data_IF_946879568138
#
_entry.id   IF_946879568138
#
_cell.length_a   1.000
_cell.length_b   1.000
_cell.length_c   1.000
_cell.angle_alpha   90.00
_cell.angle_beta   90.00
_cell.angle_gamma   90.00
#
_symmetry.space_group_name_H-M   'P 1'
#
loop_
_entity.id
_entity.type
_entity.pdbx_description
1 polymer ?
#
# COMPACT_ATOMS: atom_id res chain seq x y z
N UNK A 1 37.55 17.15 1.47
CA UNK A 1 36.36 17.91 1.14
C UNK A 1 35.04 17.28 0.93
N UNK A 2 34.30 16.59 1.89
CA UNK A 2 32.87 15.90 1.33
C UNK A 2 31.79 17.06 1.11
N UNK A 3 31.84 16.04 0.07
CA UNK A 3 29.91 16.96 -0.35
C UNK A 3 29.25 16.79 0.41
N UNK A 4 28.39 17.48 1.19
CA UNK A 4 27.20 17.37 1.81
C UNK A 4 25.79 17.28 1.05
N UNK A 5 25.10 16.46 0.89
CA UNK A 5 24.12 16.22 0.20
C UNK A 5 22.96 17.21 1.14
N UNK A 6 22.40 17.93 0.77
CA UNK A 6 21.08 18.76 1.27
C UNK A 6 19.56 18.05 0.53
N UNK A 7 19.32 16.88 1.67
CA UNK A 7 17.82 16.74 1.65
C UNK A 7 16.80 17.72 1.90
N UNK A 8 16.67 18.45 1.50
CA UNK A 8 15.49 19.69 1.71
C UNK A 8 13.96 19.08 2.01
N UNK A 9 13.73 18.44 3.21
CA UNK A 9 12.00 18.24 3.48
C UNK A 9 11.78 18.91 3.32
N UNK A 10 10.27 18.81 2.25
CA UNK A 10 9.32 19.99 2.34
C UNK A 10 8.12 19.03 2.70
N UNK A 11 7.74 19.00 4.31
CA UNK A 11 6.53 19.14 4.83
C UNK A 11 5.82 19.72 4.97
N UNK A 12 4.84 20.16 4.39
CA UNK A 12 3.56 20.72 3.97
C UNK A 12 2.72 20.30 4.82
N UNK A 13 2.55 20.79 5.78
CA UNK A 13 1.28 20.92 7.14
C UNK A 13 0.38 21.21 7.00
N UNK A 14 -0.64 20.51 6.91
CA UNK A 14 -2.33 19.90 6.87
C UNK A 14 -2.57 20.51 8.25
N UNK A 15 -2.16 21.24 9.11
CA UNK A 15 -3.19 21.56 10.15
C UNK A 15 -4.21 22.34 10.15
N UNK A 16 -5.46 21.79 9.75
CA UNK A 16 -6.63 22.78 9.71
C UNK A 16 -7.05 23.61 11.11
N UNK A 17 -7.12 24.57 11.12
CA UNK A 17 -7.03 25.69 12.16
C UNK A 17 -8.63 26.87 11.36
N UNK A 18 -9.32 26.48 11.31
CA UNK A 18 -10.42 27.91 11.46
C UNK A 18 -10.25 28.96 10.92
N UNK A 19 -10.16 29.78 10.23
CA UNK A 19 -10.42 31.42 10.74
C UNK A 19 -9.20 32.23 9.94
N UNK A 20 -8.99 33.03 8.88
CA UNK A 20 -9.30 34.18 8.49
C UNK A 20 -9.08 34.39 7.10
N UNK A 21 -9.48 35.22 6.08
CA UNK A 21 -9.47 35.75 4.73
C UNK A 21 -8.41 35.70 3.97
N UNK A 22 -8.63 35.86 3.23
CA UNK A 22 -7.20 36.37 1.50
C UNK A 22 -5.95 35.80 1.72
N UNK A 23 -5.64 34.85 0.63
CA UNK A 23 -5.04 35.04 -0.66
C UNK A 23 -5.33 34.40 -1.26
N UNK A 24 -5.19 34.22 -2.94
CA UNK A 24 -4.84 33.15 -3.92
C UNK A 24 -3.89 33.22 -4.70
N UNK A 25 -3.00 31.87 -4.30
CA UNK A 25 -2.26 31.74 -5.06
C UNK A 25 -2.36 29.98 -5.55
N UNK A 26 -2.45 29.74 -6.89
CA UNK A 26 -2.42 28.84 -7.51
C UNK A 26 -0.86 28.22 -7.85
N UNK A 27 -0.50 27.66 -7.17
CA UNK A 27 0.86 27.07 -7.72
C UNK A 27 0.46 26.02 -8.82
N UNK A 28 0.97 25.85 -9.79
CA UNK A 28 1.07 24.98 -10.99
C UNK A 28 2.25 24.15 -10.90
N UNK A 29 2.59 23.39 -10.16
CA UNK A 29 3.84 22.59 -10.37
C UNK A 29 3.48 21.53 -11.87
N UNK A 30 3.98 21.69 -13.19
CA UNK A 30 4.11 20.47 -14.12
C UNK A 30 5.69 19.78 -13.38
N UNK A 31 5.16 18.50 -13.30
CA UNK A 31 6.32 17.77 -13.43
C UNK A 31 6.65 17.13 -14.42
N UNK A 32 7.88 17.37 -15.19
CA UNK A 32 8.42 16.96 -15.92
C UNK A 32 9.53 15.52 -15.95
N UNK A 33 7.88 14.30 -16.44
CA UNK A 33 8.75 12.76 -16.36
C UNK A 33 9.19 12.49 -17.83
N UNK A 34 10.96 12.30 -17.89
CA UNK A 34 11.02 12.15 -19.07
C UNK A 34 11.60 10.53 -18.94
N UNK A 35 10.77 9.84 -19.25
CA UNK A 35 10.70 8.24 -19.28
C UNK A 35 11.45 8.18 -20.71
N UNK A 36 12.50 7.85 -21.27
CA UNK A 36 13.43 7.26 -22.08
C UNK A 36 13.47 6.09 -21.98
N UNK A 37 12.32 4.86 -22.44
CA UNK A 37 11.62 4.08 -22.97
C UNK A 37 12.31 3.58 -24.51
N UNK A 38 13.89 3.14 -24.19
CA UNK A 38 14.48 2.33 -25.96
C UNK A 38 13.58 0.88 -26.06
N UNK A 39 12.71 1.13 -26.88
CA UNK A 39 12.60 -0.21 -27.44
C UNK A 39 13.26 -0.44 -28.31
N UNK A 40 14.09 -1.43 -28.32
CA UNK A 40 14.76 -2.58 -29.21
C UNK A 40 14.09 -3.31 -30.10
N UNK A 41 13.11 -3.63 -30.80
CA UNK A 41 12.58 -4.03 -31.54
C UNK A 41 13.86 -4.74 -32.68
N UNK A 42 13.53 -5.85 -32.62
CA UNK A 42 14.52 -7.29 -33.12
C UNK A 42 13.64 -8.00 -34.45
N UNK A 43 13.55 -7.24 -35.18
CA UNK A 43 12.78 -8.71 -36.22
C UNK A 43 13.63 -9.61 -36.70
N UNK A 44 12.78 -11.29 -36.84
CA UNK A 44 13.57 -12.68 -37.25
C UNK A 44 14.30 -12.65 -38.70
N UNK A 45 15.08 -13.88 -38.39
CA UNK A 45 15.29 -14.42 -39.97
C UNK A 45 15.38 -15.98 -39.52
N UNK A 46 14.73 -17.27 -39.64
CA UNK A 46 14.40 -18.26 -40.15
C UNK A 46 15.82 -19.17 -40.08
N UNK A 47 16.17 -20.34 -39.83
CA UNK A 47 15.55 -21.81 -40.61
C UNK A 47 15.93 -22.96 -39.13
N UNK A 48 15.22 -24.25 -39.71
CA UNK A 48 15.82 -25.60 -39.80
C UNK A 48 16.17 -26.08 -39.04
N UNK A 49 14.97 -26.92 -38.57
CA UNK A 49 15.55 -28.83 -38.66
C UNK A 49 15.02 -29.91 -37.47
N UNK A 50 13.65 -30.52 -37.20
CA UNK A 50 13.32 -31.70 -37.12
C UNK A 50 13.42 -32.18 -35.41
N UNK A 51 12.26 -32.86 -35.56
CA UNK A 51 12.03 -33.78 -34.60
C UNK A 51 12.14 -34.01 -33.07
N UNK A 52 10.75 -34.15 -32.67
CA UNK A 52 10.71 -35.20 -31.42
C UNK A 52 9.43 -34.83 -30.64
N UNK A 53 8.47 -35.76 -30.84
CA UNK A 53 7.61 -36.21 -29.59
C UNK A 53 6.45 -34.99 -29.18
N UNK A 54 5.34 -35.55 -30.33
CA UNK A 54 3.80 -34.85 -28.70
C UNK A 54 4.17 -35.39 -27.54
N UNK A 55 3.87 -34.25 -27.01
CA UNK A 55 3.32 -34.48 -25.82
C UNK A 55 2.08 -33.15 -25.27
N UNK A 56 0.82 -33.65 -25.74
CA UNK A 56 0.00 -32.78 -25.54
C UNK A 56 0.50 -32.60 -24.08
N UNK A 57 0.94 -31.35 -23.97
CA UNK A 57 0.57 -30.00 -22.92
C UNK A 57 -0.61 -29.41 -22.96
N UNK A 58 -1.68 -29.88 -22.58
CA UNK A 58 -2.76 -29.16 -22.30
C UNK A 58 -2.42 -27.71 -21.04
N UNK A 59 -1.58 -26.89 -21.77
CA UNK A 59 -1.14 -25.56 -21.27
C UNK A 59 -2.96 -25.04 -21.76
N UNK A 60 -3.67 -24.58 -20.27
CA UNK A 60 -4.81 -23.59 -19.98
C UNK A 60 -3.93 -22.58 -21.04
N UNK A 61 -4.31 -22.21 -21.59
CA UNK A 61 -4.17 -20.75 -22.49
C UNK A 61 -4.87 -19.94 -21.31
N UNK A 62 -4.68 -19.47 -20.11
CA UNK A 62 -5.19 -18.86 -19.07
C UNK A 62 -5.07 -17.40 -20.25
N UNK A 63 -6.00 -16.50 -20.65
CA UNK A 63 -6.53 -15.40 -21.82
C UNK A 63 -6.07 -14.20 -21.04
N UNK A 64 -4.64 -14.08 -21.20
CA UNK A 64 -4.13 -12.57 -20.46
C UNK A 64 -4.92 -11.47 -20.75
N UNK A 65 -5.47 -11.15 -21.71
CA UNK A 65 -6.53 -10.07 -21.66
C UNK A 65 -7.42 -9.91 -20.64
N UNK A 66 -7.99 -10.80 -20.19
CA UNK A 66 -8.93 -10.67 -19.00
C UNK A 66 -8.40 -10.86 -17.91
N UNK A 67 -7.24 -11.27 -17.45
CA UNK A 67 -6.36 -11.09 -16.19
C UNK A 67 -5.74 -9.64 -16.33
N UNK A 68 -5.75 -8.90 -16.94
CA UNK A 68 -5.36 -7.44 -17.36
C UNK A 68 -6.70 -6.35 -16.98
N UNK A 69 -7.97 -7.20 -17.15
CA UNK A 69 -9.48 -6.17 -17.07
C UNK A 69 -9.53 -6.33 -15.65
N UNK A 70 -9.49 -7.50 -15.36
CA UNK A 70 -9.82 -7.72 -14.06
C UNK A 70 -8.66 -7.32 -12.66
N UNK A 71 -7.56 -7.26 -13.19
CA UNK A 71 -6.53 -5.85 -12.83
C UNK A 71 -7.06 -4.94 -12.38
N UNK A 72 -7.21 -4.24 -13.93
CA UNK A 72 -8.12 -2.91 -13.51
C UNK A 72 -9.21 -2.63 -13.36
N UNK A 73 -10.14 -3.59 -13.11
CA UNK A 73 -11.18 -3.14 -12.88
C UNK A 73 -10.93 -3.45 -11.05
N UNK A 74 -10.25 -4.00 -10.42
CA UNK A 74 -9.88 -4.23 -9.48
C UNK A 74 -9.07 -3.04 -8.29
N UNK A 75 -8.07 -2.46 -9.02
CA UNK A 75 -7.48 -1.38 -9.17
C UNK A 75 -8.44 0.29 -8.48
N UNK A 76 -9.00 -0.24 -9.65
CA UNK A 76 -10.18 0.97 -10.01
C UNK A 76 -10.76 1.15 -8.52
N UNK A 77 -11.06 -0.29 -8.29
CA UNK A 77 -12.29 -0.55 -7.06
C UNK A 77 -11.50 0.41 -5.80
N UNK A 78 -10.35 -0.15 -5.87
CA UNK A 78 -9.47 0.25 -4.36
C UNK A 78 -8.53 1.44 -4.49
N UNK A 79 -8.80 2.46 -5.68
CA UNK A 79 -8.47 3.82 -5.81
C UNK A 79 -8.23 4.88 -4.64
N UNK A 80 -7.41 4.88 -4.25
CA UNK A 80 -7.47 6.61 -3.52
C UNK A 80 -8.57 5.93 -2.00
N UNK A 81 -8.19 4.83 -1.88
CA UNK A 81 -8.32 4.06 -0.43
C UNK A 81 -7.25 4.50 0.91
N UNK A 82 -7.39 4.77 1.68
CA UNK A 82 -6.68 5.11 2.69
C UNK A 82 -6.74 3.92 3.77
N UNK A 83 -5.98 2.63 3.47
CA UNK A 83 -5.98 1.91 4.73
C UNK A 83 -4.95 2.20 5.63
N UNK A 84 -5.41 1.48 6.90
CA UNK A 84 -4.86 2.07 8.39
C UNK A 84 -4.98 0.81 9.39
N UNK A 85 -3.65 1.18 9.73
CA UNK A 85 -3.44 0.30 11.40
C UNK A 85 -4.31 1.42 12.06
N UNK A 86 -5.69 1.27 12.69
CA UNK A 86 -5.88 2.27 14.06
C UNK A 86 -5.28 2.52 14.53
N UNK A 87 -5.54 3.46 15.07
CA UNK A 87 -4.05 3.25 16.65
C UNK A 87 -4.06 3.04 17.56
N UNK A 88 -3.59 1.71 17.79
CA UNK A 88 -3.23 1.30 18.84
C UNK A 88 -1.36 1.18 19.64
N UNK A 89 -1.92 2.06 20.53
CA UNK A 89 -0.75 2.04 21.53
C UNK A 89 0.31 3.37 21.10
N UNK A 90 -0.32 4.27 20.66
CA UNK A 90 -0.18 5.76 20.29
C UNK A 90 0.66 4.90 18.63
N UNK A 91 0.50 4.03 17.90
CA UNK A 91 1.12 3.81 16.80
C UNK A 91 0.04 4.01 15.64
N UNK A 92 -0.31 4.56 14.40
CA UNK A 92 -0.43 4.61 13.34
C UNK A 92 0.56 3.85 12.22
N UNK A 93 -0.43 3.27 11.34
CA UNK A 93 0.12 2.88 10.15
C UNK A 93 -0.83 2.96 8.96
N UNK A 94 -0.47 3.85 7.64
CA UNK A 94 -1.19 3.67 6.84
C UNK A 94 -0.48 3.80 5.36
N UNK A 95 -1.49 3.25 4.68
CA UNK A 95 -1.17 3.21 2.85
C UNK A 95 -2.34 4.10 2.03
N UNK A 96 -1.61 4.47 0.90
CA UNK A 96 -2.60 5.19 0.20
C UNK A 96 -2.37 4.62 -1.24
N UNK A 97 -3.24 4.08 -1.76
CA UNK A 97 -3.43 3.37 -3.11
C UNK A 97 -3.41 3.80 -4.23
N UNK A 98 -2.98 3.72 -5.17
CA UNK A 98 -3.53 4.21 -6.74
C UNK A 98 -3.92 2.87 -7.71
N UNK A 99 -4.25 3.12 -8.61
CA UNK A 99 -4.87 2.44 -9.44
C UNK A 99 -4.05 1.44 -10.36
N UNK A 100 -2.79 1.64 -10.23
CA UNK A 100 -1.80 0.90 -10.58
C UNK A 100 -1.37 -0.30 -9.59
N UNK A 101 -1.92 -0.51 -8.54
CA UNK A 101 -1.26 -1.15 -7.12
C UNK A 101 -0.17 -0.34 -6.05
N UNK A 102 0.66 0.79 -7.05
CA UNK A 102 1.72 1.50 -6.14
C UNK A 102 1.17 2.05 -5.06
N UNK A 103 1.46 2.10 -4.15
CA UNK A 103 1.43 2.58 -2.45
C UNK A 103 2.32 3.62 -1.93
N UNK A 104 2.06 4.66 -1.47
CA UNK A 104 2.62 5.20 -0.40
C UNK A 104 2.18 4.83 1.09
N UNK A 105 3.46 4.76 2.03
CA UNK A 105 2.86 4.29 3.26
C UNK A 105 3.54 5.10 4.55
N UNK A 106 2.90 5.22 4.97
CA UNK A 106 3.79 6.25 6.46
C UNK A 106 3.17 5.06 7.79
N UNK A 107 4.67 5.62 8.55
CA UNK A 107 4.16 4.79 10.24
C UNK A 107 4.23 6.67 11.06
N UNK A 108 3.77 6.38 11.89
CA UNK A 108 4.00 7.53 13.11
C UNK A 108 3.49 6.64 14.20
N UNK A 109 4.54 7.09 15.49
CA UNK A 109 4.13 6.52 16.78
C UNK A 109 5.19 7.54 17.42
N UNK A 110 4.60 7.42 19.16
CA UNK A 110 5.03 8.69 20.14
C UNK A 110 4.39 7.95 21.06
N UNK A 111 5.61 8.42 22.05
CA UNK A 111 4.95 7.95 23.49
C UNK A 111 5.86 9.12 25.08
N UNK A 112 5.65 10.62 24.27
CA UNK A 112 5.69 11.37 24.90
C UNK A 112 7.32 12.50 24.74
N UNK A 113 8.22 11.20 24.61
CA UNK A 113 9.40 11.56 24.69
C UNK A 113 10.31 11.42 23.68
N UNK A 114 9.73 10.70 22.48
CA UNK A 114 10.29 10.03 21.37
C UNK A 114 9.24 10.14 19.94
N UNK A 115 9.34 10.37 18.98
CA UNK A 115 8.16 10.22 17.92
C UNK A 115 9.33 9.01 16.98
N UNK A 116 8.72 8.12 16.50
CA UNK A 116 8.67 6.92 15.52
C UNK A 116 8.28 7.34 14.26
N UNK A 117 9.02 7.82 13.30
CA UNK A 117 8.70 7.94 11.72
C UNK A 117 9.36 6.83 10.84
N UNK A 118 8.07 6.39 9.66
CA UNK A 118 8.60 5.72 8.55
C UNK A 118 7.70 6.31 7.39
N UNK A 119 8.87 6.88 6.11
CA UNK A 119 8.01 7.08 5.27
C UNK A 119 8.53 6.15 4.10
N UNK A 120 7.55 5.27 3.36
CA UNK A 120 7.98 3.95 2.09
C UNK A 120 6.77 4.20 1.21
N UNK A 121 7.49 3.54 0.10
CA UNK A 121 6.66 3.17 -1.30
C UNK A 121 6.94 1.70 -1.79
N UNK A 122 5.99 0.87 -1.94
CA UNK A 122 5.68 -0.27 -2.45
C UNK A 122 4.37 -0.39 -3.77
N UNK A 123 4.02 -1.63 -3.97
CA UNK A 123 3.68 -2.39 -5.17
C UNK A 123 2.92 -3.38 -4.77
N UNK A 124 1.78 -3.48 -5.23
CA UNK A 124 0.74 -4.83 -4.93
C UNK A 124 0.47 -4.93 -6.65
N UNK A 125 0.63 -6.59 -6.42
CA UNK A 125 0.53 -6.94 -7.83
C UNK A 125 -0.90 -7.67 -7.76
N UNK A 126 -1.76 -7.53 -9.00
CA UNK A 126 -2.96 -8.63 -8.90
C UNK A 126 -2.74 -9.62 -9.01
N UNK A 127 -3.76 -11.28 -8.00
CA UNK A 127 -3.11 -12.07 -8.44
C UNK A 127 -4.48 -13.12 -9.24
N UNK A 128 -5.48 -12.87 -8.22
CA UNK A 128 -6.46 -13.70 -8.81
C UNK A 128 -8.08 -12.93 -7.74
N UNK A 129 -8.81 -12.37 -8.48
CA UNK A 129 -10.47 -12.88 -7.17
C UNK A 129 -10.96 -14.35 -7.17
N UNK A 130 -10.97 -14.10 -5.90
CA UNK A 130 -11.22 -15.33 -4.75
C UNK A 130 -12.46 -15.42 -5.21
N UNK A 131 -13.23 -14.22 -4.66
CA UNK A 131 -14.97 -13.96 -4.98
C UNK A 131 -15.63 -12.69 -5.55
N UNK A 132 -16.73 -12.39 -5.11
CA UNK A 132 -16.86 -11.23 -5.38
C UNK A 132 -16.67 -10.20 -4.58
N UNK A 133 -16.48 -10.56 -3.52
CA UNK A 133 -16.05 -9.73 -2.13
C UNK A 133 -14.18 -9.54 -1.48
N UNK A 134 -13.34 -10.57 -2.37
CA UNK A 134 -12.58 -10.78 -2.15
C UNK A 134 -11.51 -11.03 -3.17
N UNK A 135 -10.33 -10.18 -3.05
CA UNK A 135 -9.39 -10.16 -4.03
C UNK A 135 -7.82 -10.54 -3.50
N UNK A 136 -7.32 -11.68 -3.88
CA UNK A 136 -5.67 -12.01 -3.51
C UNK A 136 -4.87 -10.66 -4.48
N UNK A 137 -3.63 -10.46 -3.79
CA UNK A 137 -2.42 -9.55 -4.08
C UNK A 137 -1.65 -9.96 -3.50
N UNK A 138 -0.10 -9.39 -4.33
CA UNK A 138 0.74 -10.64 -3.88
C UNK A 138 2.10 -8.47 -3.41
N UNK A 139 2.35 -8.67 -2.12
CA UNK A 139 3.63 -7.77 -2.18
C UNK A 139 4.90 -7.98 -3.59
N UNK A 140 4.86 -7.05 -4.36
CA UNK A 140 6.04 -6.69 -5.75
C UNK A 140 7.40 -6.14 -5.28
N UNK A 141 6.85 -5.01 -4.71
CA UNK A 141 8.07 -3.86 -3.86
C UNK A 141 8.12 -3.34 -2.97
N UNK A 142 8.86 -3.06 -1.71
CA UNK A 142 8.36 -1.72 -0.83
C UNK A 142 9.97 -1.18 -0.69
N UNK A 143 10.17 -0.01 -0.68
CA UNK A 143 11.15 0.92 -0.74
C UNK A 143 10.80 2.17 0.32
N UNK A 144 12.40 1.73 1.66
CA UNK A 144 12.13 3.02 2.56
C UNK A 144 12.33 4.53 2.22
N UNK A 145 12.07 5.37 2.28
CA UNK A 145 12.21 6.88 1.75
C UNK A 145 13.09 7.24 2.80
N UNK A 146 13.17 7.13 4.05
CA UNK A 146 13.55 7.84 5.33
C UNK A 146 14.58 6.42 5.87
N UNK A 147 15.74 6.97 5.89
CA UNK A 147 16.93 6.25 6.60
C UNK A 147 16.12 5.38 7.84
N UNK A 148 16.73 3.96 7.41
CA UNK A 148 16.16 3.15 8.98
C UNK A 148 16.99 2.96 10.01
N UNK A 149 16.59 3.25 11.21
CA UNK A 149 18.03 2.92 13.02
C UNK A 149 18.33 3.87 12.76
N UNK A 150 18.04 5.47 12.36
CA UNK A 150 18.56 6.58 12.69
C UNK A 150 17.75 7.28 13.45
N UNK A 151 18.94 8.07 14.46
CA UNK A 151 17.92 8.84 15.18
C UNK A 151 18.33 10.25 15.18
N UNK A 152 17.25 11.19 14.93
CA UNK A 152 17.62 12.60 15.23
C UNK A 152 16.65 13.61 15.94
N UNK A 153 17.55 14.18 16.51
CA UNK A 153 16.42 15.39 17.45
C UNK A 153 16.37 16.93 16.59
N UNK A 154 15.16 16.48 17.09
CA UNK A 154 14.14 17.56 15.83
C UNK A 154 13.55 18.71 16.63
N UNK A 155 13.75 19.99 16.90
CA UNK A 155 13.14 20.71 17.55
C UNK A 155 11.34 21.18 16.78
N UNK A 156 10.28 20.75 17.21
CA UNK A 156 9.17 20.71 17.01
C UNK A 156 8.58 21.79 18.24
N UNK A 157 8.10 22.82 17.63
CA UNK A 157 6.92 23.98 18.82
C UNK A 157 7.85 24.11 20.13
N UNK A 158 9.39 24.63 19.73
CA UNK A 158 10.33 24.76 21.26
C UNK A 158 10.93 23.97 22.00
N UNK A 159 10.37 22.22 21.69
CA UNK A 159 10.36 21.53 22.40
C UNK A 159 11.08 20.28 21.42
N UNK A 160 12.16 20.13 22.01
CA UNK A 160 13.40 19.21 21.34
C UNK A 160 13.16 17.21 21.49
N UNK A 161 12.80 17.24 20.40
CA UNK A 161 12.13 15.85 20.21
C UNK A 161 13.09 14.92 19.22
N UNK A 162 13.21 13.71 20.30
CA UNK A 162 14.13 12.04 19.89
C UNK A 162 13.53 12.10 18.53
N UNK A 163 13.65 12.07 17.39
CA UNK A 163 12.77 11.45 16.02
C UNK A 163 13.29 9.74 15.42
N UNK A 164 12.84 8.59 16.32
CA UNK A 164 13.83 7.52 15.41
C UNK A 164 13.16 7.29 13.97
N UNK A 165 14.27 6.67 13.13
CA UNK A 165 13.28 6.04 12.04
C UNK A 165 13.08 4.52 11.65
N UNK A 166 11.85 3.99 11.62
CA UNK A 166 11.67 3.07 11.66
C UNK A 166 11.17 2.37 10.70
N UNK A 167 11.00 1.05 10.41
CA UNK A 167 10.87 0.22 8.96
C UNK A 167 9.69 -1.06 9.96
N UNK A 168 9.41 -0.83 10.82
CA UNK A 168 8.30 -1.98 11.41
C UNK A 168 6.73 -2.00 10.82
N UNK A 169 6.63 -1.36 9.49
CA UNK A 169 5.18 -1.46 9.14
C UNK A 169 4.82 -2.90 8.58
N UNK A 170 3.24 -3.13 8.68
CA UNK A 170 2.63 -4.08 8.21
C UNK A 170 2.95 -4.72 6.58
N UNK A 171 3.50 -4.21 6.08
CA UNK A 171 4.42 -5.05 4.75
C UNK A 171 5.73 -4.15 4.98
N UNK A 172 6.74 -6.04 5.05
CA UNK A 172 8.02 -5.72 5.57
C UNK A 172 8.78 -6.27 4.02
N UNK A 173 9.81 -5.75 4.37
CA UNK A 173 11.13 -6.17 2.96
C UNK A 173 11.34 -7.59 2.81
N UNK A 174 11.58 -7.94 4.00
CA UNK A 174 11.85 -9.64 3.92
C UNK A 174 10.23 -10.03 3.26
N UNK A 175 9.28 -9.36 3.20
CA UNK A 175 8.07 -10.10 2.85
C UNK A 175 7.67 -9.91 1.07
N UNK A 176 8.41 -9.13 0.83
CA UNK A 176 8.25 -9.66 -0.83
C UNK A 176 8.23 -10.77 -1.50
N UNK A 177 6.89 -10.78 -2.43
CA UNK A 177 6.66 -11.62 -2.57
C UNK A 177 5.27 -12.85 -1.73
N UNK A 178 5.00 -12.05 -0.49
CA UNK A 178 3.91 -13.31 0.65
C UNK A 178 2.25 -12.20 -0.20
N UNK A 179 1.69 -13.14 0.05
CA UNK A 179 0.35 -12.87 -0.66
C UNK A 179 -0.68 -12.43 0.65
N UNK A 180 -1.27 -11.33 -0.04
CA UNK A 180 -2.78 -10.51 0.86
C UNK A 180 -3.94 -11.00 0.34
N UNK A 181 -5.05 -10.53 1.25
CA UNK A 181 -5.97 -10.29 1.04
C UNK A 181 -6.76 -9.40 0.90
N UNK A 182 -7.55 -8.95 -0.11
CA UNK A 182 -8.20 -7.45 0.10
C UNK A 182 -9.47 -7.74 -0.22
N UNK A 183 -10.29 -7.78 0.93
CA UNK A 183 -12.04 -7.62 1.35
C UNK A 183 -12.35 -6.37 1.40
N UNK A 184 -13.52 -6.24 0.25
CA UNK A 184 -14.38 -5.41 0.14
C UNK A 184 -15.44 -4.85 1.21
N UNK A 185 -16.34 -4.33 1.07
CA UNK A 185 -17.41 -4.16 1.82
C UNK A 185 -18.67 -5.33 2.11
N UNK A 186 -19.23 -5.76 2.65
CA UNK A 186 -19.96 -6.85 2.89
C UNK A 186 -18.89 -8.07 3.14
N UNK A 187 -18.33 -7.95 3.36
CA UNK A 187 -17.34 -9.53 3.61
C UNK A 187 -18.38 -9.93 5.09
N UNK A 188 -18.38 -11.14 5.11
CA UNK A 188 -19.05 -12.27 5.97
C UNK A 188 -17.80 -11.88 7.12
N UNK A 189 -18.17 -11.26 8.28
CA UNK A 189 -17.33 -11.67 9.63
C UNK A 189 -17.22 -13.35 9.90
N UNK A 190 -18.02 -14.06 9.84
CA UNK A 190 -17.88 -15.03 9.95
C UNK A 190 -17.62 -16.02 9.02
N UNK A 191 -17.16 -15.83 7.85
CA UNK A 191 -15.84 -16.49 7.35
C UNK A 191 -14.54 -16.31 7.33
N UNK A 192 -14.34 -15.26 7.98
CA UNK A 192 -13.14 -14.84 8.70
C UNK A 192 -12.64 -16.13 9.66
N UNK A 193 -11.25 -16.54 10.16
CA UNK A 193 -10.27 -16.83 11.10
C UNK A 193 -10.77 -16.66 12.22
N UNK A 194 -10.41 -17.14 13.42
CA UNK A 194 -10.91 -16.04 14.84
C UNK A 194 -9.85 -14.98 15.23
N UNK A 195 -8.74 -15.43 14.39
CA UNK A 195 -8.27 -13.83 14.82
C UNK A 195 -7.92 -12.64 14.36
N UNK A 196 -8.62 -12.84 13.34
CA UNK A 196 -9.09 -11.67 12.16
C UNK A 196 -10.57 -11.03 12.76
N UNK A 197 -11.63 -12.27 13.39
CA UNK A 197 -12.67 -11.98 13.69
C UNK A 197 -12.20 -11.06 14.60
N UNK A 198 -11.90 -11.65 15.81
CA UNK A 198 -11.23 -10.69 16.86
C UNK A 198 -10.73 -9.28 17.00
N UNK A 199 -10.11 -9.39 16.11
CA UNK A 199 -9.31 -7.98 15.41
C UNK A 199 -10.65 -6.92 14.45
N UNK A 200 -11.47 -7.98 14.23
CA UNK A 200 -12.78 -6.62 13.97
C UNK A 200 -13.65 -5.95 14.63
N UNK A 201 -13.82 -7.18 15.62
CA UNK A 201 -14.05 -6.31 17.21
C UNK A 201 -14.05 -4.94 17.46
N UNK A 202 -12.49 -4.36 16.68
CA UNK A 202 -12.24 -3.23 17.66
C UNK A 202 -12.74 -1.91 16.53
N UNK A 203 -13.43 -2.28 15.60
CA UNK A 203 -14.07 -2.10 14.49
C UNK A 203 -15.69 -2.27 14.04
N UNK A 204 -16.48 -2.66 15.42
CA UNK A 204 -17.27 -3.38 15.61
C UNK A 204 -18.58 -2.20 15.20
N UNK A 205 -18.63 -1.34 15.15
CA UNK A 205 -19.90 -0.12 14.79
C UNK A 205 -20.19 -0.11 13.62
N UNK A 206 -18.94 -0.94 12.42
CA UNK A 206 -18.93 -0.83 11.54
C UNK A 206 -19.36 -2.83 10.76
N UNK A 207 -19.67 -3.36 11.67
CA UNK A 207 -20.19 -4.60 11.48
C UNK A 207 -21.87 -4.43 11.80
N UNK A 208 -22.74 -5.20 11.35
CA UNK A 208 -24.06 -5.35 10.51
C UNK A 208 -24.16 -6.56 10.30
N UNK A 209 -24.79 -7.51 10.98
CA UNK A 209 -26.05 -8.32 10.65
C UNK A 209 -24.77 -9.51 9.96
N UNK A 210 -23.80 -9.38 10.52
CA UNK A 210 -22.60 -10.54 10.09
C UNK A 210 -21.70 -10.26 9.23
N UNK A 211 -22.14 -8.65 8.45
CA UNK A 211 -21.18 -8.43 7.39
C UNK A 211 -20.49 -6.93 7.79
N UNK A 212 -18.82 -6.98 7.46
CA UNK A 212 -18.06 -5.92 7.48
C UNK A 212 -18.26 -4.61 6.65
N UNK A 213 -18.83 -3.60 7.07
CA UNK A 213 -19.31 -2.75 6.07
C UNK A 213 -18.12 -1.66 5.81
N UNK A 214 -16.78 -1.99 5.42
CA UNK A 214 -15.56 -1.67 5.24
C UNK A 214 -14.34 -2.25 4.56
N UNK A 215 -13.54 -1.64 3.75
CA UNK A 215 -12.50 -2.27 3.12
C UNK A 215 -11.48 -2.46 4.60
N UNK A 216 -11.16 -4.30 3.84
CA UNK A 216 -10.06 -4.45 4.62
C UNK A 216 -8.48 -5.66 3.93
N UNK A 217 -7.43 -5.37 4.74
CA UNK A 217 -6.65 -5.83 3.86
C UNK A 217 -6.27 -6.73 4.86
N UNK A 218 -5.91 -8.18 4.69
CA UNK A 218 -5.43 -9.16 5.63
C UNK A 218 -3.99 -9.95 5.26
N UNK A 219 -3.33 -9.98 6.10
CA UNK A 219 -2.02 -11.12 5.81
C UNK A 219 -2.54 -12.63 5.93
N UNK A 220 -1.42 -13.22 4.96
CA UNK A 220 -1.99 -14.87 4.61
C UNK A 220 -0.99 -15.73 5.65
N UNK A 221 -0.19 -14.90 6.22
CA UNK A 221 1.32 -15.80 7.12
C UNK A 221 0.37 -15.60 8.43
N UNK A 222 1.89 -16.58 9.16
CA UNK A 222 1.75 -15.82 10.60
C UNK A 222 2.19 -14.20 11.33
N UNK A 223 1.71 -13.59 10.33
CA UNK A 223 1.69 -12.21 10.33
C UNK A 223 0.21 -11.68 10.47
N UNK A 224 -0.03 -12.32 11.30
CA UNK A 224 -1.62 -11.83 11.95
C UNK A 224 -1.47 -10.36 11.87
N UNK A 225 -2.90 -9.54 10.90
CA UNK A 225 -2.73 -8.08 10.90
C UNK A 225 -4.24 -7.67 10.01
N UNK A 226 -4.63 -6.78 10.69
CA UNK A 226 -5.58 -6.24 9.42
C UNK A 226 -5.22 -4.68 8.92
N UNK A 227 -5.37 -4.01 7.97
CA UNK A 227 -5.29 -3.07 7.65
C UNK A 227 -6.99 -2.34 7.33
N UNK A 228 -7.83 -1.40 7.85
CA UNK A 228 -8.87 -1.16 7.54
C UNK A 228 -8.97 0.40 6.63
N UNK A 229 -9.61 0.65 5.75
CA UNK A 229 -10.53 1.26 5.38
C UNK A 229 -11.77 1.35 5.45
N UNK A 230 -12.15 2.55 5.67
CA UNK A 230 -13.56 3.12 6.61
C UNK A 230 -14.38 3.79 5.70
N UNK A 231 -15.76 3.19 5.10
CA UNK A 231 -16.65 3.76 4.51
C UNK A 231 -17.26 5.40 4.72
N UNK A 232 -17.10 6.58 4.15
CA UNK A 232 -17.36 7.53 4.54
C UNK A 232 -19.08 7.44 4.70
N UNK A 233 -19.77 7.81 5.17
CA UNK A 233 -21.23 8.28 5.52
C UNK A 233 -21.01 9.85 4.87
N UNK A 234 -21.67 10.21 3.43
CA UNK A 234 -21.94 11.06 2.78
C UNK A 234 -23.16 11.42 3.60
#
# INVERSE_FOLDING_TARGET
>A
MGKKILAVLFVLLSISACGSKNANDKVNVRVKTENKVENKTNTATDKDTKNGKEEVANKENKDLSKENDEAKEFFKTIEAKKFAIPSVASKVESIFLYNDGYFDGMIKSGNGDAAYIGLYNGKLDYVEKIDDLTYKVKLAKLEMETPTSQEEQINMGGIDINVTYVDWSFFKKDNIGSEYLIHLPKTKVSSLDDTNRQMLEMVDKYIKDDNANIFFIEALDDKSGLMYEFIREN
#
